data_IF_397156359728
#
_entry.id   IF_397156359728
#
_cell.length_a   1.000
_cell.length_b   1.000
_cell.length_c   1.000
_cell.angle_alpha   90.00
_cell.angle_beta   90.00
_cell.angle_gamma   90.00
#
_symmetry.space_group_name_H-M   'P 1'
#
loop_
_entity.id
_entity.type
_entity.pdbx_description
1 polymer ?
#
# COMPACT_ATOMS: atom_id res chain seq x y z
N UNK A 1 -0.77 -24.61 -0.16
CA UNK A 1 0.66 -24.54 1.00
C UNK A 1 0.00 -23.79 1.67
N UNK A 2 -0.29 -23.95 3.46
CA UNK A 2 -1.45 -23.77 4.11
C UNK A 2 -0.08 -22.88 5.47
N UNK A 3 -0.32 -22.51 5.78
CA UNK A 3 0.70 -21.73 7.25
C UNK A 3 1.39 -23.05 7.76
N UNK A 4 0.55 -23.76 8.49
CA UNK A 4 1.01 -24.66 9.11
C UNK A 4 1.90 -25.58 8.38
N UNK A 5 1.99 -25.51 7.23
CA UNK A 5 2.95 -26.72 6.70
C UNK A 5 4.40 -26.08 6.23
N UNK A 6 4.10 -24.85 6.05
CA UNK A 6 5.22 -23.31 6.06
C UNK A 6 5.93 -23.96 7.76
N UNK A 7 5.28 -23.45 8.36
CA UNK A 7 6.20 -23.61 10.09
C UNK A 7 6.68 -24.90 10.48
N UNK A 8 5.68 -26.48 9.94
CA UNK A 8 6.79 -27.74 10.19
C UNK A 8 7.70 -27.97 9.25
N UNK A 9 7.66 -26.99 7.76
CA UNK A 9 8.74 -26.91 6.84
C UNK A 9 9.74 -26.46 7.85
N UNK A 10 10.05 -25.15 8.59
CA UNK A 10 10.86 -24.05 8.81
C UNK A 10 11.07 -24.87 10.14
N UNK A 11 10.40 -25.64 10.77
CA UNK A 11 10.87 -26.27 12.06
C UNK A 11 11.99 -27.32 11.63
N UNK A 12 11.75 -28.29 10.59
CA UNK A 12 12.44 -29.24 10.18
C UNK A 12 13.90 -28.97 9.37
N UNK A 13 14.18 -27.79 9.02
CA UNK A 13 15.00 -27.29 8.64
C UNK A 13 15.97 -27.43 10.16
N UNK A 14 17.42 -28.63 9.38
CA UNK A 14 18.15 -28.53 10.19
C UNK A 14 19.10 -27.33 11.18
N UNK A 15 19.51 -26.76 12.21
CA UNK A 15 20.42 -25.52 12.61
C UNK A 15 21.37 -25.91 11.93
N UNK A 16 22.30 -26.84 11.61
CA UNK A 16 23.23 -26.93 10.86
C UNK A 16 23.68 -26.58 9.67
N UNK A 17 22.39 -26.12 8.91
CA UNK A 17 22.50 -25.03 7.59
C UNK A 17 22.18 -23.82 7.57
N UNK A 18 22.08 -23.39 8.82
CA UNK A 18 21.91 -21.86 9.29
C UNK A 18 23.52 -20.97 8.59
N UNK A 19 23.26 -20.26 8.26
CA UNK A 19 24.72 -19.55 7.54
C UNK A 19 25.19 -18.78 9.02
N UNK A 20 26.48 -19.24 9.17
CA UNK A 20 27.29 -18.93 10.10
C UNK A 20 28.25 -18.03 9.54
N UNK A 21 28.52 -16.55 10.18
CA UNK A 21 29.48 -15.79 9.50
C UNK A 21 30.91 -16.56 9.78
N UNK A 22 31.70 -16.47 8.73
CA UNK A 22 33.02 -16.93 8.51
C UNK A 22 34.37 -16.12 9.18
N UNK A 23 33.70 -14.88 9.59
CA UNK A 23 34.85 -13.56 10.36
C UNK A 23 35.61 -13.17 8.85
N UNK A 24 35.92 -13.68 8.02
CA UNK A 24 37.03 -13.03 6.69
C UNK A 24 36.01 -11.83 6.22
N UNK A 25 34.81 -11.70 5.79
CA UNK A 25 34.38 -10.25 5.15
C UNK A 25 33.54 -9.67 6.53
N UNK A 26 33.86 -8.60 6.84
CA UNK A 26 32.92 -7.64 7.68
C UNK A 26 31.36 -7.07 6.49
N UNK A 27 31.47 -7.17 5.39
CA UNK A 27 29.92 -6.90 4.48
C UNK A 27 29.01 -7.99 4.76
N UNK A 28 29.61 -9.29 4.75
CA UNK A 28 28.67 -10.63 4.97
C UNK A 28 28.49 -10.65 6.67
N UNK A 29 28.46 -10.03 7.50
CA UNK A 29 28.60 -9.75 8.81
C UNK A 29 26.73 -9.84 9.37
N UNK A 30 26.35 -10.96 9.75
CA UNK A 30 24.65 -10.58 10.02
C UNK A 30 24.27 -9.47 10.65
N UNK A 31 23.73 -8.68 10.29
CA UNK A 31 23.32 -7.57 11.72
C UNK A 31 23.03 -7.65 13.07
N UNK A 32 23.59 -7.12 13.66
CA UNK A 32 23.15 -7.13 15.07
C UNK A 32 21.76 -6.95 15.62
N UNK A 33 21.03 -7.12 16.47
CA UNK A 33 19.46 -6.67 16.66
C UNK A 33 19.25 -5.41 16.51
N UNK A 34 20.25 -4.96 16.98
CA UNK A 34 19.99 -3.26 17.14
C UNK A 34 20.49 -2.09 16.02
N UNK A 35 20.82 -2.82 15.69
CA UNK A 35 21.28 -2.67 14.21
C UNK A 35 20.16 -2.97 12.42
N UNK A 36 19.20 -3.55 13.01
CA UNK A 36 18.17 -4.36 12.69
C UNK A 36 17.14 -3.58 12.86
N UNK A 37 16.92 -3.76 14.33
CA UNK A 37 16.03 -2.75 15.20
C UNK A 37 15.85 -1.28 14.17
N UNK A 38 16.83 -0.66 14.27
CA UNK A 38 17.32 0.70 13.46
C UNK A 38 17.18 0.95 12.34
N UNK A 39 17.15 -0.16 11.45
CA UNK A 39 16.94 -0.25 9.97
C UNK A 39 15.23 0.00 9.80
N UNK A 40 14.63 -1.01 10.55
CA UNK A 40 13.51 -1.15 10.58
C UNK A 40 12.81 -0.14 10.90
N UNK A 41 12.81 0.84 11.81
CA UNK A 41 12.18 2.02 12.85
C UNK A 41 12.29 3.04 11.29
N UNK A 42 13.29 3.10 10.82
CA UNK A 42 14.03 3.88 9.66
C UNK A 42 12.75 3.52 8.18
N UNK A 43 12.84 2.52 8.14
CA UNK A 43 11.67 1.65 6.97
C UNK A 43 10.53 1.95 6.78
N UNK A 44 9.93 2.11 8.40
CA UNK A 44 8.32 1.89 8.94
C UNK A 44 7.56 3.19 8.08
N UNK A 45 8.55 4.38 8.07
CA UNK A 45 8.39 5.56 7.60
C UNK A 45 7.98 5.99 6.78
N UNK A 46 8.19 4.82 5.52
CA UNK A 46 8.02 4.69 3.69
C UNK A 46 7.08 3.50 3.79
N UNK A 47 6.35 3.18 4.19
CA UNK A 47 5.07 2.45 3.41
C UNK A 47 4.52 3.32 2.56
N UNK A 48 3.91 2.01 1.85
CA UNK A 48 2.65 2.39 1.05
C UNK A 48 2.00 3.49 1.26
N UNK A 49 1.39 4.54 0.79
CA UNK A 49 0.66 5.36 0.99
C UNK A 49 -1.21 5.01 1.53
N UNK A 50 -1.41 5.18 2.34
CA UNK A 50 -2.57 4.18 2.99
C UNK A 50 -3.51 4.84 1.71
N UNK A 51 -4.01 3.61 1.74
CA UNK A 51 -5.32 3.34 0.51
C UNK A 51 -6.13 4.63 0.34
N UNK A 52 -6.51 4.95 -1.13
CA UNK A 52 -8.04 6.15 -1.22
C UNK A 52 -9.06 5.56 -0.51
N UNK A 53 -9.53 6.34 0.29
CA UNK A 53 -11.07 5.78 0.30
C UNK A 53 -12.42 6.71 -0.78
N UNK A 54 -11.44 6.40 -1.56
CA UNK A 54 -12.45 5.84 -3.17
C UNK A 54 -12.58 5.02 -3.92
N UNK A 55 -13.54 4.63 -4.27
CA UNK A 55 -14.41 3.29 -4.79
C UNK A 55 -14.31 3.83 -6.41
N UNK A 56 -13.80 2.97 -7.26
CA UNK A 56 -14.06 3.08 -8.22
C UNK A 56 -15.03 2.34 -9.03
N UNK A 57 -15.99 2.96 -9.76
CA UNK A 57 -17.64 2.46 -10.04
C UNK A 57 -17.78 2.78 -11.62
N UNK A 58 -18.32 1.48 -12.20
CA UNK A 58 -18.80 1.46 -13.85
C UNK A 58 -20.18 2.43 -13.93
N UNK A 59 -19.95 4.05 -14.09
CA UNK A 59 -21.16 4.69 -13.84
C UNK A 59 -21.22 5.28 -15.53
N UNK A 60 -22.58 5.08 -15.31
CA UNK A 60 -23.02 5.83 -17.28
C UNK A 60 -23.36 7.45 -16.63
N UNK A 61 -22.66 8.11 -17.54
CA UNK A 61 -22.93 9.91 -17.91
C UNK A 61 -23.55 10.18 -18.69
N UNK A 62 -24.30 11.42 -19.32
CA UNK A 62 -24.51 11.62 -20.18
C UNK A 62 -23.57 12.60 -20.70
N UNK A 63 -23.21 12.17 -22.30
CA UNK A 63 -22.00 12.93 -22.70
C UNK A 63 -21.78 13.95 -22.76
N UNK A 64 -22.98 14.73 -22.67
CA UNK A 64 -22.70 16.38 -22.50
C UNK A 64 -22.47 16.55 -21.23
N UNK A 65 -22.40 16.77 -20.00
CA UNK A 65 -22.32 16.38 -18.68
C UNK A 65 -20.41 16.23 -18.82
N UNK A 66 -20.67 15.34 -19.37
CA UNK A 66 -19.20 14.32 -19.21
C UNK A 66 -17.74 15.11 -20.02
N UNK A 67 -18.49 15.81 -20.94
CA UNK A 67 -17.53 16.92 -22.18
C UNK A 67 -17.35 18.29 -20.95
N UNK A 68 -18.78 18.71 -20.46
CA UNK A 68 -18.44 19.79 -19.95
C UNK A 68 -17.76 19.65 -18.59
N UNK A 69 -17.23 18.60 -17.61
CA UNK A 69 -16.42 18.17 -16.83
C UNK A 69 -15.15 18.45 -17.69
N UNK A 70 -14.70 17.52 -18.62
CA UNK A 70 -13.23 17.69 -19.61
C UNK A 70 -12.80 18.62 -19.72
N UNK A 71 -13.84 19.54 -20.42
CA UNK A 71 -13.42 20.34 -21.11
C UNK A 71 -12.85 21.89 -20.01
N UNK A 72 -12.92 21.33 -18.75
CA UNK A 72 -12.15 22.14 -17.21
C UNK A 72 -10.85 21.31 -17.18
N UNK A 73 -10.50 20.44 -17.98
CA UNK A 73 -8.90 19.99 -18.09
C UNK A 73 -8.11 19.72 -16.65
N UNK A 74 -7.26 19.62 -16.79
CA UNK A 74 -6.31 18.35 -15.37
C UNK A 74 -7.78 18.62 -14.14
N UNK A 75 -8.13 17.66 -13.94
CA UNK A 75 -8.29 16.98 -12.32
C UNK A 75 -9.97 17.45 -12.59
N UNK A 76 -10.56 17.13 -13.59
CA UNK A 76 -11.72 17.29 -13.85
C UNK A 76 -12.82 16.00 -13.33
N UNK A 77 -11.81 15.08 -12.71
CA UNK A 77 -12.51 14.19 -12.03
C UNK A 77 -12.83 14.64 -10.41
N UNK A 78 -11.85 14.55 -10.21
CA UNK A 78 -11.94 15.87 -8.72
C UNK A 78 -13.56 16.74 -8.69
N UNK A 79 -13.13 17.97 -9.64
CA UNK A 79 -13.90 18.68 -10.12
C UNK A 79 -15.60 18.02 -10.07
N UNK A 80 -15.72 16.82 -10.50
CA UNK A 80 -16.91 16.13 -10.68
C UNK A 80 -17.04 15.78 -9.18
N UNK A 81 -16.46 14.45 -8.74
CA UNK A 81 -16.43 14.53 -7.33
C UNK A 81 -17.39 15.58 -6.56
N UNK A 82 -16.42 17.01 -6.66
CA UNK A 82 -16.99 17.91 -5.34
C UNK A 82 -18.39 18.21 -5.81
N UNK A 83 -18.59 18.73 -7.01
CA UNK A 83 -19.89 18.53 -7.35
C UNK A 83 -21.04 18.26 -6.91
N UNK A 84 -20.44 16.74 -7.21
CA UNK A 84 -21.29 15.45 -6.19
C UNK A 84 -21.78 15.74 -4.73
N UNK A 85 -20.77 16.06 -3.89
CA UNK A 85 -20.38 16.28 -2.87
C UNK A 85 -21.24 17.48 -2.06
N UNK A 86 -21.34 18.40 -3.36
CA UNK A 86 -22.03 19.52 -3.15
C UNK A 86 -23.30 19.68 -3.18
N UNK A 87 -24.07 18.72 -4.44
CA UNK A 87 -25.37 18.29 -4.49
C UNK A 87 -25.54 17.60 -3.32
N UNK A 88 -25.27 16.86 -2.26
CA UNK A 88 -25.20 16.09 -1.31
C UNK A 88 -25.41 17.12 -0.02
N UNK A 89 -24.74 18.24 -0.06
CA UNK A 89 -24.91 18.89 1.14
C UNK A 89 -26.37 19.82 1.02
N UNK A 90 -26.51 20.14 -0.30
CA UNK A 90 -27.99 20.95 -0.49
C UNK A 90 -29.23 19.82 -0.67
N UNK A 91 -28.67 19.09 -0.97
CA UNK A 91 -30.06 17.96 -0.89
C UNK A 91 -29.52 16.58 0.12
N UNK A 92 -29.73 16.67 1.52
CA UNK A 92 -30.01 15.65 2.16
C UNK A 92 -30.61 14.59 2.28
N UNK A 93 -30.14 13.67 2.25
CA UNK A 93 -31.16 12.40 1.89
C UNK A 93 -31.84 12.58 3.44
N UNK A 94 -33.68 12.21 3.05
CA UNK A 94 -33.93 12.16 4.23
C UNK A 94 -34.40 10.90 4.86
#
# INVERSE_FOLDING_TARGET
MTRNEVLEAIRAIKPEMDYVWDGNDEDDRPLTEDELNRGISLARSRGRPAGSDKTQIALRLDNSVLAAFKSTGKGWQTRMNDALKEWLEQHPAI
#
